data_IF_915373533695
#
_entry.id   IF_915373533695
#
_cell.length_a   1.000
_cell.length_b   1.000
_cell.length_c   1.000
_cell.angle_alpha   90.00
_cell.angle_beta   90.00
_cell.angle_gamma   90.00
#
_symmetry.space_group_name_H-M   'P 1'
#
loop_
_entity.id
_entity.type
_entity.pdbx_description
1 polymer ?
#
# COMPACT_ATOMS: atom_id res chain seq x y z
N UNK A 1 -9.66 7.42 -24.34
CA UNK A 1 -8.59 6.51 -23.25
C UNK A 1 -9.01 6.95 -21.88
N UNK A 2 -9.14 6.11 -21.24
CA UNK A 2 -9.90 6.13 -19.78
C UNK A 2 -8.46 6.75 -18.78
N UNK A 3 -8.68 8.35 -18.46
CA UNK A 3 -7.58 8.59 -17.33
C UNK A 3 -8.39 8.13 -16.20
N UNK A 4 -8.04 6.76 -15.42
CA UNK A 4 -7.72 6.81 -14.02
C UNK A 4 -7.18 7.58 -13.03
N UNK A 5 -6.46 8.60 -13.45
CA UNK A 5 -5.79 9.73 -12.68
C UNK A 5 -5.96 10.76 -13.24
N UNK A 6 -5.96 11.62 -12.28
CA UNK A 6 -5.95 13.39 -12.47
C UNK A 6 -4.81 13.57 -11.45
N UNK A 7 -3.39 13.06 -12.36
CA UNK A 7 -2.29 14.20 -12.00
C UNK A 7 -2.38 15.23 -12.55
N UNK A 8 -1.92 16.16 -11.53
CA UNK A 8 -1.33 17.55 -12.70
C UNK A 8 -0.41 17.45 -13.52
N UNK A 9 -0.43 18.28 -14.88
CA UNK A 9 0.76 18.09 -15.68
C UNK A 9 1.92 18.05 -15.41
N UNK A 10 1.95 19.01 -14.24
CA UNK A 10 3.76 19.49 -13.63
C UNK A 10 4.30 18.29 -12.91
N UNK A 11 3.57 17.65 -12.23
CA UNK A 11 3.61 16.46 -11.42
C UNK A 11 3.52 15.32 -12.26
N UNK A 12 3.59 14.78 -13.59
CA UNK A 12 3.84 14.15 -14.34
C UNK A 12 5.01 13.41 -14.15
N UNK A 13 4.87 12.27 -13.87
CA UNK A 13 6.72 11.53 -13.39
C UNK A 13 7.58 11.68 -12.41
N UNK A 14 7.29 13.12 -11.77
CA UNK A 14 7.85 13.65 -9.99
C UNK A 14 6.62 12.04 -9.23
N UNK A 15 5.73 11.66 -9.57
CA UNK A 15 4.97 10.56 -8.98
C UNK A 15 5.67 9.69 -9.11
N UNK A 16 6.41 8.75 -9.37
CA UNK A 16 6.92 7.73 -9.97
C UNK A 16 8.73 8.07 -9.17
N UNK A 17 9.17 9.68 -8.98
CA UNK A 17 10.32 9.47 -8.26
C UNK A 17 9.57 9.31 -6.69
N UNK A 18 8.45 9.59 -6.32
CA UNK A 18 8.00 9.44 -4.61
C UNK A 18 7.96 8.38 -4.53
N UNK A 19 6.90 7.31 -5.69
CA UNK A 19 6.87 5.91 -5.07
C UNK A 19 8.28 5.14 -4.84
N UNK A 20 9.23 5.51 -6.11
CA UNK A 20 10.93 4.69 -5.74
C UNK A 20 11.44 4.67 -4.40
N UNK A 21 11.43 6.69 -4.10
CA UNK A 21 11.58 6.59 -2.62
C UNK A 21 10.80 5.84 -1.79
N UNK A 22 9.62 5.78 -1.60
CA UNK A 22 8.52 4.69 -1.35
C UNK A 22 9.02 3.23 -0.89
N UNK A 23 9.19 3.20 -2.17
CA UNK A 23 9.82 1.31 -2.34
C UNK A 23 10.90 1.40 -1.83
N UNK A 24 11.82 2.08 -2.12
CA UNK A 24 13.00 2.11 -0.79
C UNK A 24 12.83 1.97 0.58
N UNK A 25 12.29 3.06 1.31
CA UNK A 25 11.73 3.12 2.36
C UNK A 25 11.29 1.89 2.87
N UNK A 26 10.34 1.14 2.22
CA UNK A 26 9.47 0.27 2.76
C UNK A 26 10.19 -0.87 2.52
N UNK A 27 10.63 -1.48 1.69
CA UNK A 27 12.17 -2.10 1.35
C UNK A 27 12.97 -2.33 2.67
N UNK A 28 13.60 -1.19 3.15
CA UNK A 28 14.25 -1.04 4.53
C UNK A 28 13.54 -0.89 5.41
N UNK A 29 12.17 -1.09 5.98
CA UNK A 29 11.49 -1.34 6.66
C UNK A 29 11.68 -2.86 6.70
N UNK A 30 11.15 -3.46 5.71
CA UNK A 30 10.94 -4.51 5.70
C UNK A 30 12.21 -5.53 6.10
N UNK A 31 13.40 -4.79 5.83
CA UNK A 31 14.60 -5.86 6.09
C UNK A 31 14.96 -5.57 7.88
N UNK A 32 14.43 -4.47 8.10
CA UNK A 32 15.41 -4.27 9.60
C UNK A 32 13.80 -4.61 10.31
N UNK A 33 12.56 -4.74 9.95
CA UNK A 33 11.58 -6.38 10.48
C UNK A 33 12.05 -7.35 10.57
N UNK A 34 12.69 -7.76 9.40
CA UNK A 34 13.30 -9.00 9.13
C UNK A 34 14.46 -9.29 10.19
N UNK A 35 15.52 -8.47 10.39
CA UNK A 35 16.50 -8.71 11.50
C UNK A 35 16.14 -8.76 12.80
N UNK A 36 15.19 -8.04 13.08
CA UNK A 36 14.43 -7.69 14.30
C UNK A 36 13.73 -9.45 14.38
N UNK A 37 13.31 -10.07 13.47
CA UNK A 37 12.68 -11.13 13.52
C UNK A 37 13.76 -12.83 13.62
N UNK A 38 14.89 -12.23 12.73
CA UNK A 38 15.66 -13.82 13.29
C UNK A 38 16.45 -13.44 14.94
N UNK A 39 16.64 -12.31 15.29
CA UNK A 39 16.65 -11.94 16.62
C UNK A 39 15.76 -12.50 17.60
N UNK A 40 14.93 -11.87 17.83
CA UNK A 40 13.22 -11.95 18.65
C UNK A 40 12.87 -13.57 18.52
N UNK A 41 12.66 -14.25 17.52
CA UNK A 41 12.08 -15.33 17.05
C UNK A 41 10.54 -15.09 17.10
N UNK A 42 10.26 -13.90 16.90
CA UNK A 42 8.32 -13.83 16.99
C UNK A 42 7.82 -13.64 15.36
N UNK A 43 6.64 -14.27 15.67
CA UNK A 43 6.48 -14.31 14.08
C UNK A 43 5.60 -12.59 13.88
N UNK A 44 5.09 -12.16 14.59
CA UNK A 44 4.81 -10.78 14.44
C UNK A 44 5.37 -9.89 13.23
N UNK A 45 6.62 -10.16 13.76
CA UNK A 45 7.52 -9.23 12.94
C UNK A 45 8.26 -10.19 11.85
N UNK A 46 8.05 -11.36 11.28
CA UNK A 46 8.16 -11.59 10.03
C UNK A 46 6.57 -11.53 9.63
N UNK A 47 5.70 -11.52 10.06
CA UNK A 47 4.36 -10.83 9.29
C UNK A 47 4.32 -9.14 8.41
N UNK A 48 5.49 -8.65 9.73
CA UNK A 48 4.97 -6.84 9.67
C UNK A 48 6.48 -7.14 8.35
N UNK A 49 7.25 -7.69 8.39
CA UNK A 49 7.93 -8.06 6.74
C UNK A 49 7.13 -8.37 5.57
N UNK A 50 6.31 -9.33 5.80
CA UNK A 50 5.82 -9.25 4.64
C UNK A 50 4.61 -8.14 3.91
N UNK A 51 3.92 -7.78 4.87
CA UNK A 51 3.25 -6.78 4.87
C UNK A 51 4.64 -5.43 3.99
N UNK A 52 5.10 -4.93 4.56
CA UNK A 52 6.19 -3.99 3.85
C UNK A 52 6.86 -4.55 2.78
N UNK A 53 6.51 -5.76 2.50
CA UNK A 53 6.78 -6.25 0.98
C UNK A 53 5.89 -6.15 -0.38
N UNK A 54 4.26 -6.14 0.34
CA UNK A 54 3.52 -6.36 -0.31
C UNK A 54 3.35 -4.61 -0.47
N UNK A 55 3.13 -3.40 0.47
CA UNK A 55 3.41 -2.84 0.17
C UNK A 55 4.57 -1.79 -0.87
N UNK A 56 5.55 -2.45 -0.67
CA UNK A 56 6.80 -1.84 -1.84
C UNK A 56 6.40 -2.74 -3.13
N UNK A 57 5.88 -3.77 -2.86
CA UNK A 57 5.35 -4.42 -4.67
C UNK A 57 4.51 -3.77 -4.77
N UNK A 58 3.22 -2.72 -3.65
CA UNK A 58 2.06 -2.35 -4.68
C UNK A 58 2.52 -1.06 -5.49
N UNK A 59 3.74 -0.75 -4.42
CA UNK A 59 3.89 0.65 -5.44
C UNK A 59 4.98 0.34 -6.63
N UNK A 60 6.04 -0.55 -6.59
CA UNK A 60 6.32 -1.25 -7.84
C UNK A 60 5.07 -0.80 -9.01
N UNK A 61 4.41 -1.45 -8.53
CA UNK A 61 3.25 -1.65 -9.62
C UNK A 61 2.03 -0.71 -9.96
N UNK A 62 2.46 0.41 -9.02
CA UNK A 62 1.84 1.90 -9.42
C UNK A 62 3.30 2.38 -9.88
N UNK A 63 3.99 2.72 -9.89
CA UNK A 63 5.11 3.49 -10.36
C UNK A 63 5.40 2.69 -11.81
N UNK A 64 5.25 1.85 -12.48
CA UNK A 64 4.90 0.66 -13.62
C UNK A 64 3.92 1.17 -14.37
N UNK A 65 2.67 1.60 -14.07
CA UNK A 65 1.43 1.88 -14.39
C UNK A 65 1.36 3.53 -14.51
N UNK A 66 2.17 4.62 -14.41
CA UNK A 66 2.37 5.55 -14.28
C UNK A 66 3.46 5.61 -15.23
N UNK A 67 4.32 5.10 -14.91
CA UNK A 67 5.85 5.12 -16.29
C UNK A 67 5.49 4.55 -17.91
N UNK A 68 4.34 3.92 -17.90
CA UNK A 68 3.89 3.60 -19.06
C UNK A 68 2.71 4.57 -19.70
N UNK A 69 2.19 5.62 -18.81
CA UNK A 69 1.03 6.39 -19.05
C UNK A 69 1.87 7.80 -19.85
N UNK A 70 2.83 8.29 -18.69
CA UNK A 70 3.95 9.24 -18.86
C UNK A 70 4.78 9.02 -20.62
N UNK A 71 5.24 7.48 -20.43
CA UNK A 71 6.69 8.01 -21.35
C UNK A 71 5.86 7.18 -22.66
N UNK A 72 6.03 7.41 -23.45
CA UNK A 72 5.56 6.71 -24.92
C UNK A 72 6.82 5.50 -25.32
N UNK A 73 7.79 5.97 -25.12
CA UNK A 73 8.92 4.54 -25.64
C UNK A 73 8.38 3.12 -24.67
N UNK A 74 8.24 3.20 -23.59
CA UNK A 74 8.31 2.19 -22.75
C UNK A 74 6.82 1.67 -23.30
N UNK A 75 6.00 2.30 -23.68
CA UNK A 75 4.17 2.16 -23.16
C UNK A 75 4.51 0.88 -24.87
N UNK A 76 5.19 1.38 -26.38
CA UNK A 76 5.56 0.71 -27.31
C UNK A 76 6.15 -0.40 -27.10
N UNK A 77 7.52 -0.70 -26.20
CA UNK A 77 8.12 -1.44 -25.57
C UNK A 77 7.04 -2.79 -25.53
N UNK A 78 6.36 -2.30 -24.45
CA UNK A 78 5.57 -2.81 -23.36
C UNK A 78 4.57 -3.68 -24.13
N UNK A 79 3.71 -3.27 -25.73
CA UNK A 79 3.18 -3.43 -26.35
C UNK A 79 3.78 -4.63 -27.32
N UNK A 80 4.94 -4.31 -27.73
CA UNK A 80 5.57 -5.46 -28.63
C UNK A 80 6.36 -6.61 -27.70
N UNK A 81 6.43 -7.09 -26.45
CA UNK A 81 6.84 -7.89 -25.78
C UNK A 81 5.30 -8.96 -25.10
N UNK A 82 4.22 -8.33 -25.91
CA UNK A 82 2.72 -8.61 -25.52
C UNK A 82 2.15 -9.31 -26.49
N UNK A 83 2.17 -8.56 -27.98
CA UNK A 83 2.09 -9.09 -29.23
C UNK A 83 1.91 -11.40 -29.53
N UNK A 84 2.87 -11.58 -29.16
CA UNK A 84 2.74 -12.91 -28.90
C UNK A 84 2.08 -13.86 -28.13
N UNK A 85 1.25 -12.79 -27.28
CA UNK A 85 0.84 -13.87 -26.05
C UNK A 85 -0.87 -13.50 -26.20
N UNK A 86 -1.29 -11.94 -26.70
CA UNK A 86 -2.42 -11.66 -26.66
C UNK A 86 -3.35 -11.12 -28.10
N UNK A 87 -2.24 -11.54 -29.38
CA UNK A 87 -2.64 -10.69 -30.58
C UNK A 87 -3.01 -9.77 -30.73
N UNK A 88 -2.81 -9.46 -32.24
CA UNK A 88 -3.39 -8.25 -32.84
C UNK A 88 -4.57 -7.25 -32.60
N UNK A 89 -5.62 -7.39 -31.88
CA UNK A 89 -6.61 -6.84 -31.85
C UNK A 89 -7.15 -6.35 -30.71
N UNK A 90 -6.08 -6.09 -29.59
CA UNK A 90 -6.08 -6.09 -28.21
C UNK A 90 -5.26 -4.50 -28.24
N UNK A 91 -6.28 -3.54 -27.64
CA UNK A 91 -4.94 -2.51 -27.12
C UNK A 91 -4.21 -2.88 -25.89
N UNK A 92 -2.84 -3.59 -26.28
CA UNK A 92 -1.98 -4.48 -25.27
C UNK A 92 -1.64 -3.57 -24.01
N UNK A 93 -1.55 -1.98 -24.53
CA UNK A 93 -0.93 -0.96 -23.21
C UNK A 93 -2.25 -0.79 -22.60
N UNK A 94 -3.60 -1.24 -22.94
CA UNK A 94 -4.64 -1.43 -21.75
C UNK A 94 -5.05 -2.64 -21.27
N UNK A 95 -4.54 -3.63 -21.23
CA UNK A 95 -4.71 -4.96 -20.57
C UNK A 95 -3.05 -5.14 -19.60
N UNK A 96 -2.68 -4.62 -20.20
CA UNK A 96 -1.50 -4.63 -19.50
C UNK A 96 -1.21 -3.50 -18.26
N UNK A 97 -2.03 -1.78 -18.56
CA UNK A 97 -2.30 -1.15 -17.74
C UNK A 97 -3.23 -1.51 -15.99
N UNK A 98 -4.33 -2.44 -17.00
CA UNK A 98 -5.37 -2.91 -15.95
C UNK A 98 -4.65 -3.76 -15.13
N UNK A 99 -3.76 -5.22 -15.61
CA UNK A 99 -2.99 -6.05 -14.88
C UNK A 99 -2.56 -4.91 -13.65
N UNK A 100 -1.07 -4.66 -13.85
CA UNK A 100 -0.64 -3.90 -12.89
C UNK A 100 -1.56 -3.00 -11.78
N UNK A 101 -2.42 -2.28 -12.76
CA UNK A 101 -3.48 -1.44 -11.64
C UNK A 101 -3.85 -2.93 -10.49
N UNK A 102 -4.41 -3.41 -11.29
CA UNK A 102 -5.41 -4.36 -10.24
C UNK A 102 -4.13 -4.77 -9.65
N UNK A 103 -2.75 -5.20 -9.98
CA UNK A 103 -1.91 -6.14 -8.95
C UNK A 103 -1.47 -4.89 -8.10
N UNK A 104 -1.46 -3.59 -8.74
CA UNK A 104 -1.05 -2.38 -7.14
C UNK A 104 -2.21 -2.38 -5.88
N UNK A 105 -3.82 -3.13 -6.69
CA UNK A 105 -4.34 -2.83 -5.17
C UNK A 105 -4.90 -3.56 -4.73
N UNK A 106 -4.27 -5.33 -5.24
CA UNK A 106 -4.32 -6.06 -4.37
C UNK A 106 -3.16 -6.19 -3.67
N UNK A 107 -1.87 -5.96 -4.21
CA UNK A 107 -0.78 -5.54 -2.82
C UNK A 107 -0.89 -4.74 -1.97
N UNK A 108 -1.25 -4.08 -1.98
CA UNK A 108 -1.74 -2.62 -0.91
C UNK A 108 -2.78 -2.87 0.10
N UNK A 109 -3.74 -3.49 -0.86
CA UNK A 109 -5.04 -3.59 0.30
C UNK A 109 -4.59 -4.83 0.83
N UNK A 110 -3.93 -5.71 0.18
CA UNK A 110 -3.71 -7.31 1.06
C UNK A 110 -2.47 -6.77 2.11
N UNK A 111 -1.78 -5.89 1.53
CA UNK A 111 -0.92 -5.01 3.02
C UNK A 111 -1.20 -4.27 4.21
N UNK A 112 -2.59 -3.78 4.32
CA UNK A 112 -3.40 -3.01 4.72
C UNK A 112 -4.00 -3.90 6.04
N UNK A 113 -4.58 -4.70 5.32
CA UNK A 113 -5.32 -6.07 5.90
C UNK A 113 -4.56 -6.94 6.44
N UNK A 114 -3.69 -7.04 6.27
CA UNK A 114 -2.36 -8.08 7.11
C UNK A 114 -1.64 -7.69 8.09
N UNK A 115 -1.50 -5.85 7.83
CA UNK A 115 -1.10 -4.84 8.72
C UNK A 115 -2.46 -5.12 9.87
N UNK A 116 -3.44 -4.95 9.49
CA UNK A 116 -4.59 -4.68 10.35
C UNK A 116 -4.55 -6.24 11.35
N UNK A 117 -4.73 -7.52 10.85
CA UNK A 117 -5.00 -8.22 11.46
C UNK A 117 -3.24 -8.43 12.58
N UNK A 118 -2.41 -8.13 12.50
CA UNK A 118 -0.78 -8.08 12.98
C UNK A 118 -1.13 -7.02 13.89
N UNK A 119 -1.81 -5.89 13.64
CA UNK A 119 -2.18 -4.58 14.84
C UNK A 119 -2.80 -5.53 16.17
N UNK A 120 -3.96 -6.24 15.87
CA UNK A 120 -5.06 -6.90 16.53
C UNK A 120 -3.62 -7.83 17.71
N UNK A 121 -4.20 -7.32 19.38
CA UNK A 121 -3.41 -8.50 20.21
C UNK A 121 -3.81 -9.64 20.41
N UNK A 122 -2.81 -10.99 20.54
CA UNK A 122 -2.90 -12.01 20.69
C UNK A 122 -4.01 -12.60 21.67
N UNK A 123 -5.09 -12.66 21.34
CA UNK A 123 -5.70 -13.50 22.51
C UNK A 123 -6.45 -14.74 21.79
N UNK A 124 -5.86 -15.72 21.40
CA UNK A 124 -5.56 -17.05 21.27
C UNK A 124 -6.64 -17.59 20.05
N UNK A 125 -6.28 -16.62 19.07
CA UNK A 125 -7.05 -16.69 17.61
C UNK A 125 -6.37 -17.84 16.77
N UNK A 126 -5.72 -18.18 16.61
CA UNK A 126 -5.30 -19.18 15.27
C UNK A 126 -5.62 -20.20 15.57
N UNK A 127 -6.37 -20.75 16.18
CA UNK A 127 -6.43 -22.42 16.41
C UNK A 127 -7.84 -22.60 15.73
N UNK A 128 -8.90 -21.66 15.79
CA UNK A 128 -10.39 -22.19 15.62
C UNK A 128 -10.47 -21.97 14.00
N UNK A 129 -10.88 -23.22 13.53
CA UNK A 129 -11.28 -23.76 11.89
C UNK A 129 -12.61 -22.08 11.41
N UNK A 130 -13.34 -21.54 12.71
CA UNK A 130 -14.34 -20.71 12.39
C UNK A 130 -12.94 -19.16 11.92
N UNK A 131 -11.95 -18.43 12.19
CA UNK A 131 -11.70 -17.58 11.50
C UNK A 131 -10.05 -17.93 9.99
N UNK A 132 -10.35 -19.20 10.07
CA UNK A 132 -9.37 -19.62 8.88
C UNK A 132 -10.07 -19.05 8.03
N UNK A 133 -11.63 -19.47 7.73
CA UNK A 133 -12.99 -19.11 7.42
C UNK A 133 -12.87 -17.54 7.23
N UNK A 134 -12.49 -17.29 7.89
CA UNK A 134 -13.10 -15.69 7.96
C UNK A 134 -11.91 -14.72 7.25
N UNK A 135 -10.50 -15.67 7.39
CA UNK A 135 -10.17 -14.99 6.27
C UNK A 135 -9.95 -15.42 5.19
N UNK A 136 -9.67 -16.71 4.66
CA UNK A 136 -10.49 -16.95 3.08
C UNK A 136 -11.38 -16.13 2.78
N UNK A 137 -12.70 -15.55 3.83
CA UNK A 137 -13.47 -14.28 3.42
C UNK A 137 -13.05 -13.24 3.03
N UNK A 138 -12.17 -12.61 3.89
CA UNK A 138 -11.36 -11.47 3.41
C UNK A 138 -10.59 -11.45 2.81
N UNK A 139 -9.83 -12.79 2.21
CA UNK A 139 -9.45 -12.38 0.69
C UNK A 139 -10.25 -12.29 -0.66
N UNK A 140 -10.88 -13.49 -0.50
CA UNK A 140 -11.89 -13.30 -1.51
C UNK A 140 -12.48 -12.20 -1.67
N UNK A 141 -13.13 -11.07 -0.81
CA UNK A 141 -13.48 -9.70 -0.80
C UNK A 141 -12.69 -9.15 -1.16
N UNK A 142 -11.05 -9.24 -0.55
CA UNK A 142 -10.56 -7.81 -0.83
C UNK A 142 -9.69 -8.40 -2.63
N UNK A 143 -10.11 -9.54 -3.31
CA UNK A 143 -9.63 -10.06 -4.80
C UNK A 143 -10.94 -8.96 -5.41
N UNK A 144 -12.56 -9.43 -4.94
CA UNK A 144 -13.77 -8.58 -5.59
C UNK A 144 -13.17 -7.73 -5.37
N UNK A 145 -13.05 -6.54 -4.31
CA UNK A 145 -13.11 -5.28 -4.43
C UNK A 145 -11.91 -4.82 -4.86
N UNK A 146 -10.34 -5.39 -5.27
CA UNK A 146 -9.78 -5.32 -6.60
C UNK A 146 -9.98 -5.13 -7.91
N UNK A 147 -10.63 -5.89 -7.94
CA UNK A 147 -11.46 -6.07 -9.54
C UNK A 147 -12.43 -5.07 -9.45
N UNK A 148 -13.46 -4.41 -8.67
CA UNK A 148 -14.27 -3.25 -8.52
C UNK A 148 -13.84 -2.07 -8.54
N UNK A 149 -12.39 -2.21 -8.04
CA UNK A 149 -12.03 -1.02 -7.76
C UNK A 149 -11.05 -0.15 -9.67
N UNK A 150 -10.68 -1.28 -10.24
CA UNK A 150 -9.93 -1.27 -11.35
C UNK A 150 -11.32 -0.65 -12.11
N UNK A 151 -12.51 -0.52 -12.17
CA UNK A 151 -13.68 0.52 -12.78
C UNK A 151 -13.56 1.75 -12.04
N UNK A 152 -13.78 1.94 -10.38
CA UNK A 152 -13.34 3.15 -9.78
C UNK A 152 -12.92 3.11 -8.60
N UNK A 153 -11.68 3.73 -8.86
CA UNK A 153 -10.62 3.70 -8.73
C UNK A 153 -10.93 4.17 -7.17
N UNK A 154 -11.60 5.75 -6.79
CA UNK A 154 -11.81 6.00 -5.24
C UNK A 154 -12.52 5.19 -4.35
N UNK A 155 -13.03 3.33 -5.25
CA UNK A 155 -13.57 2.46 -4.23
C UNK A 155 -12.65 1.98 -3.55
N UNK A 156 -11.27 1.61 -3.81
CA UNK A 156 -9.88 1.53 -3.40
C UNK A 156 -9.36 2.38 -1.90
N UNK A 157 -9.22 4.07 -2.45
CA UNK A 157 -8.79 4.50 -1.53
C UNK A 157 -9.91 4.49 -0.17
N UNK A 158 -11.41 4.36 -0.76
CA UNK A 158 -12.11 4.24 0.30
C UNK A 158 -12.19 3.19 1.49
N UNK A 159 -11.94 1.85 0.56
CA UNK A 159 -11.92 0.76 1.33
C UNK A 159 -10.16 0.88 2.26
N UNK A 160 -9.05 1.02 1.32
CA UNK A 160 -7.78 1.24 2.20
C UNK A 160 -8.13 2.25 3.47
N UNK A 161 -8.62 3.61 3.44
CA UNK A 161 -8.93 4.62 4.47
C UNK A 161 -9.85 3.63 5.76
N UNK A 162 -10.45 2.73 5.34
CA UNK A 162 -11.80 2.50 6.39
C UNK A 162 -10.48 1.29 6.93
N UNK A 163 -9.78 0.33 6.42
CA UNK A 163 -8.70 -0.65 7.17
C UNK A 163 -8.43 0.13 7.88
N UNK A 164 -7.18 0.98 7.30
CA UNK A 164 -6.25 2.13 7.65
C UNK A 164 -6.91 2.38 9.45
N UNK A 165 -8.15 3.03 9.11
CA UNK A 165 -8.76 3.82 10.21
C UNK A 165 -8.67 2.74 11.45
N UNK A 166 -9.53 1.72 11.24
CA UNK A 166 -9.56 0.35 12.05
C UNK A 166 -7.71 0.44 12.27
N UNK A 167 -6.46 0.25 11.87
CA UNK A 167 -5.11 0.35 12.03
C UNK A 167 -4.77 1.23 13.20
N UNK A 168 -5.15 2.55 12.33
CA UNK A 168 -5.10 3.34 13.85
C UNK A 168 -5.60 3.79 14.92
N UNK A 169 -6.88 3.15 14.50
CA UNK A 169 -7.70 3.11 16.22
C UNK A 169 -6.87 1.73 17.36
N UNK A 170 -6.46 0.66 16.51
CA UNK A 170 -5.75 -0.13 17.56
C UNK A 170 -4.51 -0.05 17.46
N UNK A 171 -4.23 1.07 17.03
CA UNK A 171 -2.20 1.39 17.01
C UNK A 171 -2.24 2.71 18.68
N UNK A 172 -4.12 3.59 18.31
CA UNK A 172 -4.39 4.34 19.24
C UNK A 172 -4.24 3.66 20.76
N UNK A 173 -5.29 2.45 20.79
CA UNK A 173 -5.38 1.72 21.93
C UNK A 173 -4.20 1.32 22.58
N UNK A 174 -3.15 0.81 21.71
CA UNK A 174 -2.04 0.46 21.86
C UNK A 174 -1.34 1.26 22.79
N UNK A 175 -1.31 2.72 22.26
CA UNK A 175 -0.79 3.73 22.71
C UNK A 175 -1.10 4.10 24.20
N UNK A 176 -2.26 3.99 24.35
CA UNK A 176 -2.95 4.26 25.80
C UNK A 176 -2.76 3.41 26.58
N UNK A 177 -2.86 2.08 26.06
CA UNK A 177 -2.09 0.72 27.18
C UNK A 177 -0.88 1.17 27.35
N UNK A 178 0.24 1.61 26.88
CA UNK A 178 1.44 1.29 26.98
C UNK A 178 2.14 2.93 27.48
N UNK A 179 1.37 2.89 28.82
CA UNK A 179 1.35 4.16 29.56
C UNK A 179 2.19 5.31 28.34
N UNK A 180 1.42 5.81 27.17
CA UNK A 180 1.90 6.91 26.42
C UNK A 180 3.42 6.63 26.21
N UNK A 181 4.01 5.85 25.42
CA UNK A 181 5.08 5.54 25.37
C UNK A 181 5.13 5.98 23.74
N UNK A 182 6.11 7.27 23.61
CA UNK A 182 6.99 8.29 22.62
C UNK A 182 7.00 7.21 21.28
N UNK A 183 6.99 6.09 21.68
CA UNK A 183 7.57 5.26 20.56
C UNK A 183 6.40 4.59 19.67
N UNK A 184 5.36 4.29 20.31
CA UNK A 184 4.21 3.97 20.35
C UNK A 184 3.27 5.02 19.46
N UNK A 185 3.21 6.15 19.70
CA UNK A 185 3.02 7.51 19.43
C UNK A 185 3.30 8.19 18.22
N UNK A 186 4.86 7.51 17.67
CA UNK A 186 5.10 8.26 16.60
C UNK A 186 4.86 6.72 15.57
N UNK A 187 4.23 5.79 15.64
CA UNK A 187 4.01 4.58 15.15
C UNK A 187 2.51 4.65 14.76
N UNK A 188 1.65 5.39 15.81
CA UNK A 188 0.45 5.62 15.31
C UNK A 188 0.30 7.36 14.58
N UNK A 189 1.22 7.97 14.48
CA UNK A 189 1.10 9.18 13.63
C UNK A 189 1.49 8.85 12.70
N UNK A 190 2.47 8.01 12.34
CA UNK A 190 2.78 7.60 10.61
C UNK A 190 1.67 6.67 9.83
N UNK A 191 1.20 6.12 10.71
CA UNK A 191 -0.64 5.72 10.39
C UNK A 191 -1.73 6.68 9.92
N UNK A 192 -1.55 7.48 10.91
CA UNK A 192 -2.31 8.74 10.67
C UNK A 192 -2.13 9.53 9.76
N UNK A 193 -0.81 9.72 9.21
CA UNK A 193 -0.43 10.28 7.85
C UNK A 193 -0.92 9.92 6.65
N UNK A 194 -0.76 8.32 7.03
CA UNK A 194 -0.94 7.37 5.68
C UNK A 194 -2.17 6.97 5.40
N UNK A 195 -2.80 7.32 6.32
CA UNK A 195 -4.77 7.37 6.75
C UNK A 195 -5.09 8.74 5.71
N UNK A 196 -4.42 9.41 6.47
CA UNK A 196 -4.93 10.97 5.68
C UNK A 196 -4.82 10.97 4.35
N UNK A 197 -3.38 10.48 3.67
CA UNK A 197 -3.02 10.75 2.22
C UNK A 197 -3.96 9.70 1.96
N UNK A 198 -4.05 8.88 2.10
CA UNK A 198 -5.47 7.93 1.46
C UNK A 198 -7.02 8.77 1.62
N UNK A 199 -7.45 9.55 2.69
CA UNK A 199 -8.32 10.36 2.32
C UNK A 199 -8.57 11.57 1.44
N UNK A 200 -7.31 12.09 1.91
CA UNK A 200 -7.36 12.88 0.84
C UNK A 200 -7.49 12.35 -0.95
N UNK A 201 -6.83 11.41 -1.06
CA UNK A 201 -6.87 10.65 -2.30
C UNK A 201 -8.15 10.37 -2.42
N UNK A 202 -9.15 10.28 -2.19
CA UNK A 202 -10.69 9.94 -2.21
C UNK A 202 -11.36 11.59 -2.98
N UNK A 203 -11.13 12.24 -2.50
CA UNK A 203 -11.37 13.53 -3.14
C UNK A 203 -11.01 14.07 -4.47
N UNK A 204 -9.52 13.69 -5.20
CA UNK A 204 -9.03 14.14 -6.28
C UNK A 204 -9.51 14.99 -6.96
N UNK A 205 -10.99 14.02 -7.31
CA UNK A 205 -12.03 14.64 -8.38
C UNK A 205 -12.36 16.11 -8.07
N UNK A 206 -12.20 16.59 -6.93
CA UNK A 206 -12.17 18.13 -6.60
C UNK A 206 -10.66 19.14 -7.22
N UNK A 207 -10.05 18.50 -7.25
CA UNK A 207 -9.21 18.97 -7.49
C UNK A 207 -7.10 18.00 -7.57
N UNK A 208 -6.68 18.22 -8.64
CA UNK A 208 -5.59 17.66 -9.17
C UNK A 208 -4.42 17.68 -8.16
N UNK A 209 -4.68 18.93 -7.32
CA UNK A 209 -3.57 18.94 -6.30
C UNK A 209 -3.63 18.42 -4.97
N UNK A 210 -4.60 18.21 -4.97
CA UNK A 210 -4.63 16.57 -3.71
C UNK A 210 -4.41 15.17 -4.07
N UNK A 211 -3.96 15.24 -4.89
CA UNK A 211 -3.06 14.06 -5.17
C UNK A 211 -1.92 13.97 -4.91
N UNK A 212 -1.16 15.22 -5.00
CA UNK A 212 0.00 15.78 -4.65
C UNK A 212 0.25 15.59 -3.30
N UNK A 213 -1.04 16.36 -2.44
CA UNK A 213 -0.81 16.10 -0.92
C UNK A 213 -0.98 14.71 -0.35
N UNK A 214 -2.23 14.23 -1.44
CA UNK A 214 -2.17 12.65 -0.94
C UNK A 214 -1.02 11.66 -0.84
N UNK A 215 -0.08 12.40 -1.35
CA UNK A 215 0.99 10.95 -1.59
C UNK A 215 2.56 11.79 -0.98
N UNK A 216 2.80 12.94 -0.87
CA UNK A 216 3.13 13.45 0.69
C UNK A 216 3.29 13.52 1.57
N UNK A 217 1.63 13.37 1.92
CA UNK A 217 1.31 12.57 3.31
C UNK A 217 1.69 11.21 3.62
N UNK A 218 1.39 10.49 2.83
CA UNK A 218 1.72 8.78 2.81
C UNK A 218 3.00 9.02 2.93
N UNK A 219 4.54 9.43 1.52
CA UNK A 219 5.61 9.88 1.52
C UNK A 219 5.79 9.66 3.07
N UNK A 220 5.31 11.11 4.09
CA UNK A 220 5.56 11.45 5.41
C UNK A 220 5.63 10.30 6.16
N UNK A 221 4.26 9.70 6.40
CA UNK A 221 3.82 8.04 7.01
C UNK A 221 5.02 7.58 6.93
N UNK A 222 5.50 6.90 5.81
CA UNK A 222 6.47 6.40 5.84
C UNK A 222 8.04 6.38 6.41
N UNK A 223 7.95 7.37 6.20
CA UNK A 223 9.56 8.23 6.91
C UNK A 223 9.67 8.15 8.11
N UNK A 224 8.35 8.72 8.73
CA UNK A 224 8.08 8.74 10.61
C UNK A 224 8.20 7.04 10.98
N UNK A 225 7.17 6.24 10.04
CA UNK A 225 7.67 4.89 10.44
C UNK A 225 9.11 4.06 10.39
N UNK A 226 10.01 4.35 9.12
CA UNK A 226 11.56 4.21 9.17
C UNK A 226 12.25 4.45 10.49
N UNK A 227 12.08 6.07 10.66
CA UNK A 227 12.98 6.64 11.80
C UNK A 227 12.29 5.90 12.97
N UNK A 228 11.08 6.01 13.30
CA UNK A 228 10.83 4.55 14.22
C UNK A 228 11.24 3.60 14.51
N UNK A 229 11.36 2.98 13.45
CA UNK A 229 12.13 1.09 13.56
C UNK A 229 13.39 1.72 13.63
N UNK A 230 14.30 2.14 12.95
CA UNK A 230 15.57 2.72 13.24
C UNK A 230 16.20 2.77 14.46
N UNK A 231 15.03 3.80 15.25
CA UNK A 231 15.20 4.39 17.10
C UNK A 231 15.15 3.39 17.61
N UNK A 232 13.90 1.91 17.60
CA UNK A 232 13.70 0.86 18.19
C UNK A 232 15.45 -0.45 18.01
N UNK A 233 15.78 -0.45 16.45
CA UNK A 233 16.81 -1.41 16.76
C UNK A 233 18.42 -0.79 17.08
N UNK A 234 18.38 0.77 16.91
CA UNK A 234 19.71 0.93 17.70
C UNK A 234 19.76 0.58 19.03
N UNK A 235 19.45 0.45 20.11
CA UNK A 235 18.79 0.38 21.50
C UNK A 235 19.04 -1.47 21.57
#
# INVERSE_FOLDING_TARGET
MFRLFFTPGWFNGWDIVFDLVGVVITVLIAAYSWRLYRVNKENRLAYFTLVFLLVSLGLLFKSFTSTILYYTPVRDVAADILRPVAGDGLSLSGLYYRAAFFLQMLFMLGAWLLLFFVSQKPRARLRKFYEVSQIALFIYLLTLISVVSNFKYSVFYLTSSVILGLVVLNYYKNYLNTNKNRQAFKVMLSFLFILAGNLVLIFIFLSSKLYVAGEVLMLIGFLILLVTYQNVTRR
#
